data_IF_033640025312
#
_entry.id   IF_033640025312
#
_cell.length_a   1.000
_cell.length_b   1.000
_cell.length_c   1.000
_cell.angle_alpha   90.00
_cell.angle_beta   90.00
_cell.angle_gamma   90.00
#
_symmetry.space_group_name_H-M   'P 1'
#
loop_
_entity.id
_entity.type
_entity.pdbx_description
1 polymer ?
#
# COMPACT_ATOMS: atom_id res chain seq x y z
N UNK A 1 18.36 -9.94 16.41
CA UNK A 1 19.77 -8.88 15.49
C UNK A 1 18.73 -7.29 15.88
N UNK A 2 19.91 -6.57 15.53
CA UNK A 2 19.52 -5.09 15.13
C UNK A 2 18.85 -4.82 13.68
N UNK A 3 17.93 -3.53 13.15
CA UNK A 3 18.27 -3.00 12.33
C UNK A 3 17.56 -1.66 12.38
N UNK A 4 17.76 -0.81 11.21
CA UNK A 4 17.49 0.35 10.65
C UNK A 4 16.08 0.20 9.48
N UNK A 5 15.49 0.74 10.23
CA UNK A 5 13.74 0.71 9.49
C UNK A 5 13.81 2.11 8.74
N UNK A 6 14.09 2.38 7.78
CA UNK A 6 13.75 3.94 6.45
C UNK A 6 12.69 4.22 6.13
N UNK A 7 11.80 5.63 6.97
CA UNK A 7 10.16 5.69 6.41
C UNK A 7 9.95 7.04 5.94
N UNK A 8 9.75 6.97 4.73
CA UNK A 8 9.67 8.12 3.62
C UNK A 8 8.10 9.23 4.14
N UNK A 9 8.01 10.26 3.55
CA UNK A 9 6.97 10.93 3.60
C UNK A 9 5.87 10.26 2.63
N UNK A 10 4.89 9.73 3.04
CA UNK A 10 3.84 9.18 2.01
C UNK A 10 3.02 10.14 1.92
N UNK A 11 2.87 11.82 2.35
CA UNK A 11 2.11 12.97 1.90
C UNK A 11 2.51 13.71 1.14
N UNK A 12 3.56 13.89 1.33
CA UNK A 12 4.87 14.38 -0.07
C UNK A 12 4.33 13.83 -1.59
N UNK A 13 4.27 14.04 -2.38
CA UNK A 13 4.16 13.97 -3.78
C UNK A 13 5.19 13.93 -4.74
N UNK A 14 6.27 14.41 -3.74
CA UNK A 14 7.46 13.86 -4.46
C UNK A 14 8.03 12.69 -4.26
N UNK A 15 7.87 12.03 -3.47
CA UNK A 15 8.24 11.16 -2.87
C UNK A 15 6.81 9.69 -3.33
N UNK A 16 5.74 10.08 -3.70
CA UNK A 16 4.48 9.22 -3.94
C UNK A 16 3.01 9.71 -4.49
N UNK A 17 3.37 9.83 -5.44
CA UNK A 17 2.44 9.99 -6.51
C UNK A 17 1.48 9.32 -6.88
N UNK A 18 0.01 9.72 -7.05
CA UNK A 18 -1.01 9.47 -7.05
C UNK A 18 -0.99 8.03 -8.21
N UNK A 19 -0.20 7.76 -9.57
CA UNK A 19 0.62 6.93 -10.82
C UNK A 19 0.90 5.68 -9.42
N UNK A 20 2.03 5.99 -8.73
CA UNK A 20 2.50 5.14 -7.89
C UNK A 20 1.59 4.01 -7.27
N UNK A 21 0.62 4.81 -6.14
CA UNK A 21 -0.53 4.45 -5.54
C UNK A 21 -1.37 3.55 -6.69
N UNK A 22 -1.70 3.67 -7.71
CA UNK A 22 -2.71 3.35 -8.63
C UNK A 22 -1.99 1.49 -9.32
N UNK A 23 -0.84 1.62 -9.43
CA UNK A 23 0.27 0.98 -9.93
C UNK A 23 0.59 -0.10 -8.59
N UNK A 24 0.80 0.52 -7.29
CA UNK A 24 0.71 -0.35 -6.05
C UNK A 24 -0.45 -1.26 -6.19
N UNK A 25 -1.64 -0.84 -6.22
CA UNK A 25 -2.81 -1.58 -5.78
C UNK A 25 -3.29 -2.32 -7.58
N UNK A 26 -2.45 -1.81 -8.50
CA UNK A 26 -2.59 -3.16 -9.72
C UNK A 26 -1.88 -4.23 -9.64
N UNK A 27 -0.44 -4.21 -9.19
CA UNK A 27 0.30 -4.82 -9.94
C UNK A 27 -0.06 -6.15 -8.16
N UNK A 28 0.65 -7.01 -9.08
CA UNK A 28 0.46 -8.57 -8.26
C UNK A 28 1.92 -8.66 -7.16
N UNK A 29 3.26 -8.26 -7.50
CA UNK A 29 4.27 -7.86 -6.37
C UNK A 29 4.24 -7.11 -5.14
N UNK A 30 3.02 -5.51 -5.35
CA UNK A 30 3.11 -4.97 -4.58
C UNK A 30 4.38 -4.35 -4.28
N UNK A 31 5.10 -3.88 -5.24
CA UNK A 31 6.28 -3.28 -5.23
C UNK A 31 6.57 -1.90 -5.77
N UNK A 32 6.98 -0.69 -4.94
CA UNK A 32 7.18 0.48 -5.35
C UNK A 32 8.52 0.46 -6.05
N UNK A 33 8.81 1.40 -6.87
CA UNK A 33 10.02 1.73 -6.94
C UNK A 33 11.31 2.59 -6.29
N UNK A 34 12.25 2.06 -5.81
CA UNK A 34 13.09 2.70 -4.67
C UNK A 34 13.87 3.61 -5.68
N UNK A 35 13.88 5.01 -5.31
CA UNK A 35 14.65 6.35 -5.93
C UNK A 35 15.82 6.19 -4.90
N UNK A 36 16.80 6.28 -5.04
CA UNK A 36 18.17 6.00 -4.13
C UNK A 36 18.60 7.43 -3.37
N UNK A 37 17.43 8.77 -3.89
CA UNK A 37 17.83 10.13 -3.88
C UNK A 37 17.11 10.26 -3.02
N UNK A 38 16.03 9.72 -2.90
CA UNK A 38 14.97 10.04 -1.55
C UNK A 38 15.71 9.36 -0.12
N UNK A 39 16.78 8.46 -0.42
CA UNK A 39 17.44 7.79 1.00
C UNK A 39 17.60 9.03 2.46
N UNK A 40 17.85 10.57 1.80
CA UNK A 40 18.55 11.74 2.68
C UNK A 40 17.15 12.04 3.30
N UNK A 41 16.01 12.16 2.28
CA UNK A 41 14.94 12.60 2.65
C UNK A 41 13.47 11.47 3.65
N UNK A 42 14.56 10.04 4.28
CA UNK A 42 13.72 9.17 4.95
C UNK A 42 14.08 9.46 6.57
N UNK A 43 13.25 9.28 7.33
CA UNK A 43 13.15 9.14 9.17
C UNK A 43 14.11 7.82 9.26
N UNK A 44 14.34 7.80 9.85
CA UNK A 44 15.49 6.81 10.36
C UNK A 44 15.17 6.27 11.62
N UNK A 45 14.77 5.10 11.84
CA UNK A 45 14.66 4.43 13.16
C UNK A 45 15.24 2.96 13.16
N UNK A 46 15.76 3.03 14.86
CA UNK A 46 16.71 1.48 14.68
C UNK A 46 16.18 1.05 15.77
N UNK A 47 15.94 -0.26 15.62
CA UNK A 47 14.42 -1.15 16.44
C UNK A 47 16.26 -2.51 16.53
N UNK A 48 15.72 -2.05 18.23
CA UNK A 48 16.40 -3.17 19.16
C UNK A 48 15.50 -4.62 18.93
N UNK A 49 16.41 -5.53 19.19
CA UNK A 49 15.03 -7.01 19.68
C UNK A 49 14.25 -6.78 21.23
N UNK A 50 12.67 -7.23 20.89
CA UNK A 50 11.87 -7.10 21.27
C UNK A 50 11.16 -5.48 20.84
N UNK A 51 11.49 -4.79 20.18
CA UNK A 51 10.74 -3.50 19.70
C UNK A 51 10.10 -4.10 18.60
N UNK A 52 9.02 -3.41 18.24
CA UNK A 52 7.98 -3.10 17.03
C UNK A 52 7.56 -1.64 16.81
N UNK A 53 7.37 -1.57 15.26
CA UNK A 53 6.53 -0.54 14.87
C UNK A 53 5.46 -0.37 13.76
N UNK A 54 4.47 0.45 14.41
CA UNK A 54 3.44 0.41 13.39
C UNK A 54 4.06 1.58 12.26
N UNK A 55 3.45 0.50 11.15
CA UNK A 55 3.73 1.03 9.54
C UNK A 55 2.40 1.81 8.95
N UNK A 56 2.06 2.69 8.81
CA UNK A 56 0.75 3.43 8.14
C UNK A 56 0.73 2.44 6.57
N UNK A 57 -0.71 2.37 6.38
CA UNK A 57 -1.06 2.28 5.05
C UNK A 57 -0.18 2.98 3.79
N UNK A 58 0.60 2.68 3.47
CA UNK A 58 0.91 3.26 1.41
C UNK A 58 1.91 3.90 2.19
N UNK A 59 2.80 3.66 3.50
CA UNK A 59 4.07 4.16 3.87
C UNK A 59 5.27 3.89 3.00
N UNK A 60 5.92 4.49 2.65
CA UNK A 60 7.01 3.82 1.42
C UNK A 60 8.26 3.34 3.06
N UNK A 61 8.58 2.50 2.78
CA UNK A 61 9.91 2.18 3.93
C UNK A 61 10.99 1.19 3.32
N UNK A 62 12.00 0.95 3.35
CA UNK A 62 12.79 -0.26 3.58
C UNK A 62 13.82 -0.65 4.81
N UNK A 63 14.23 -1.62 4.76
CA UNK A 63 15.17 -2.00 5.88
C UNK A 63 16.26 -2.18 5.15
N UNK A 64 17.56 -2.00 6.59
CA UNK A 64 18.68 -2.50 6.59
C UNK A 64 18.76 -2.66 8.12
N UNK A 65 19.28 -4.13 7.47
CA UNK A 65 19.76 -5.27 8.76
C UNK A 65 21.69 -5.32 9.21
N UNK A 66 21.37 -4.92 10.26
CA UNK A 66 22.97 -5.25 10.93
C UNK A 66 23.52 -6.65 10.64
N UNK A 67 24.78 -6.55 10.90
CA UNK A 67 25.86 -7.81 10.67
C UNK A 67 25.35 -9.08 11.56
N UNK A 68 24.19 -9.29 12.25
CA UNK A 68 23.68 -10.54 12.59
C UNK A 68 22.18 -10.32 12.51
N UNK A 69 22.00 -12.02 12.95
CA UNK A 69 20.75 -12.28 12.27
C UNK A 69 19.67 -11.88 12.72
N UNK A 70 18.65 -11.09 11.98
CA UNK A 70 17.53 -10.43 12.49
C UNK A 70 16.16 -11.52 11.95
N UNK A 71 15.24 -11.40 13.01
CA UNK A 71 14.17 -12.23 12.67
C UNK A 71 13.05 -11.26 12.94
N UNK A 72 12.00 -11.24 11.89
CA UNK A 72 10.82 -10.42 11.87
C UNK A 72 9.42 -10.81 12.20
N UNK A 73 8.51 -10.22 13.11
CA UNK A 73 7.35 -10.85 12.66
C UNK A 73 6.62 -9.69 12.23
N UNK A 74 5.93 -9.46 11.06
CA UNK A 74 4.80 -8.76 10.19
C UNK A 74 3.22 -8.99 10.34
N UNK A 75 2.45 -8.37 11.14
CA UNK A 75 1.25 -8.79 11.04
C UNK A 75 0.69 -7.69 10.04
N UNK A 76 -0.14 -7.63 9.34
CA UNK A 76 -1.27 -6.91 7.75
C UNK A 76 -2.40 -6.67 8.44
N UNK A 77 -3.27 -6.22 8.78
CA UNK A 77 -4.80 -6.59 8.60
C UNK A 77 -5.36 -5.58 7.92
N UNK A 78 -6.20 -5.61 6.87
CA UNK A 78 -7.10 -4.28 5.84
C UNK A 78 -8.29 -4.37 6.86
N UNK A 79 -8.66 -2.64 6.71
CA UNK A 79 -10.07 -2.36 6.76
C UNK A 79 -10.98 -2.38 5.98
N UNK A 80 -12.26 -2.41 5.69
CA UNK A 80 -13.01 -1.79 4.89
C UNK A 80 -12.88 -0.51 4.01
N UNK A 81 -12.63 0.43 5.13
CA UNK A 81 -11.63 1.53 4.13
C UNK A 81 -10.84 1.45 3.37
N UNK A 82 -9.85 0.90 4.23
CA UNK A 82 -8.62 0.76 2.98
C UNK A 82 -9.24 -0.14 1.90
N UNK A 83 -9.80 -1.28 1.70
CA UNK A 83 -10.17 -1.87 0.35
C UNK A 83 -10.92 -0.95 -0.17
N UNK A 84 -11.58 0.07 0.16
CA UNK A 84 -12.35 0.81 -0.53
C UNK A 84 -11.75 1.90 -1.47
N UNK A 85 -10.09 2.69 -0.41
CA UNK A 85 -9.29 3.29 -1.32
C UNK A 85 -8.64 1.90 -2.12
N UNK A 86 -8.33 0.75 -1.95
CA UNK A 86 -7.82 -0.34 -3.08
C UNK A 86 -8.84 0.12 -4.46
N UNK A 87 -9.52 -0.31 -4.03
CA UNK A 87 -10.57 -0.20 -5.43
C UNK A 87 -10.45 1.04 -5.94
N UNK A 88 -10.77 2.12 -5.61
CA UNK A 88 -10.56 3.87 -5.94
C UNK A 88 -9.42 3.96 -6.97
N UNK A 89 -8.13 3.25 -6.16
CA UNK A 89 -6.70 3.48 -7.03
C UNK A 89 -6.83 2.59 -8.34
N UNK A 90 -7.07 1.22 -8.09
CA UNK A 90 -7.56 0.14 -9.17
C UNK A 90 -8.52 1.01 -10.27
N UNK A 91 -9.48 1.97 -9.99
CA UNK A 91 -10.44 2.49 -11.09
C UNK A 91 -10.14 3.53 -11.83
N UNK A 92 -9.27 4.31 -10.76
CA UNK A 92 -8.32 5.68 -11.25
C UNK A 92 -7.24 4.90 -12.42
N UNK A 93 -6.22 3.79 -12.07
CA UNK A 93 -5.41 3.22 -12.95
C UNK A 93 -6.05 2.94 -14.00
N UNK A 94 -7.50 2.42 -14.46
CA UNK A 94 -7.84 1.66 -15.82
C UNK A 94 -8.59 3.32 -16.39
N UNK A 95 -9.30 4.13 -16.08
CA UNK A 95 -9.58 5.50 -16.38
C UNK A 95 -7.93 6.66 -16.93
N UNK A 96 -7.21 6.15 -16.02
CA UNK A 96 -5.37 6.72 -16.74
C UNK A 96 -5.25 6.32 -18.06
N UNK A 97 -5.49 5.06 -17.70
CA UNK A 97 -4.93 4.33 -19.62
C UNK A 97 -5.75 4.26 -20.38
N UNK A 98 -7.05 5.06 -20.31
CA UNK A 98 -8.09 5.55 -20.88
C UNK A 98 -7.65 6.63 -21.93
N UNK A 99 -6.51 7.40 -21.39
CA UNK A 99 -5.61 8.73 -21.58
C UNK A 99 -6.66 10.01 -20.53
N UNK A 100 -7.56 9.43 -19.94
CA UNK A 100 -8.37 10.53 -18.63
C UNK A 100 -7.55 10.59 -17.75
N UNK A 101 -7.39 11.75 -17.19
CA UNK A 101 -7.04 12.46 -15.63
C UNK A 101 -8.19 11.92 -14.01
N UNK A 102 -7.86 10.48 -13.64
CA UNK A 102 -9.01 10.81 -13.01
C UNK A 102 -8.67 11.57 -11.65
N UNK A 103 -9.60 12.24 -11.01
CA UNK A 103 -9.81 13.01 -9.62
C UNK A 103 -8.82 11.75 -8.52
N UNK A 104 -7.75 12.48 -8.18
CA UNK A 104 -7.56 12.13 -6.86
C UNK A 104 -8.43 11.64 -5.18
N UNK A 105 -7.98 10.29 -5.04
CA UNK A 105 -8.38 9.53 -4.18
C UNK A 105 -8.96 11.09 -2.75
N UNK A 106 -9.83 11.16 -2.25
CA UNK A 106 -10.12 11.99 -1.02
C UNK A 106 -10.65 13.41 -1.52
N UNK A 107 -10.75 14.04 -3.07
CA UNK A 107 -11.24 15.31 -3.74
C UNK A 107 -12.99 15.24 -3.65
N UNK A 108 -13.07 14.17 -3.63
CA UNK A 108 -14.95 14.19 -3.35
C UNK A 108 -15.46 12.44 -2.63
N UNK A 109 -16.31 12.97 -2.11
CA UNK A 109 -16.82 11.76 -1.20
C UNK A 109 -18.21 10.50 -2.17
N UNK A 110 -18.19 11.70 -3.09
CA UNK A 110 -19.27 10.89 -3.86
C UNK A 110 -18.55 10.71 -4.93
N UNK A 111 -17.45 10.61 -5.78
CA UNK A 111 -16.50 10.33 -6.77
C UNK A 111 -15.94 9.11 -6.38
N UNK A 112 -16.03 9.20 -5.40
CA UNK A 112 -14.99 8.24 -4.87
C UNK A 112 -15.63 6.64 -4.29
N UNK A 113 -17.16 7.19 -3.40
CA UNK A 113 -18.51 6.27 -3.06
C UNK A 113 -18.64 5.87 -4.73
N UNK A 114 -19.03 6.54 -5.81
CA UNK A 114 -19.35 5.59 -7.20
C UNK A 114 -17.82 4.58 -7.57
N UNK A 115 -16.78 5.23 -7.55
CA UNK A 115 -15.56 4.13 -8.29
C UNK A 115 -15.15 3.28 -7.61
N UNK A 116 -15.11 3.04 -6.01
CA UNK A 116 -15.47 1.91 -5.01
C UNK A 116 -16.56 1.02 -5.26
N UNK A 117 -17.80 1.47 -6.03
CA UNK A 117 -18.76 0.78 -6.32
C UNK A 117 -18.80 0.24 -7.30
N UNK A 118 -18.16 0.75 -8.55
CA UNK A 118 -17.70 0.40 -9.66
C UNK A 118 -16.52 -0.58 -9.43
N UNK A 119 -15.87 -0.49 -8.67
CA UNK A 119 -14.21 -1.35 -8.84
C UNK A 119 -15.31 -2.66 -7.84
N UNK A 120 -15.95 -2.68 -6.82
CA UNK A 120 -16.54 -3.71 -6.16
C UNK A 120 -17.65 -4.95 -7.28
N UNK A 121 -18.42 -4.00 -8.36
CA UNK A 121 -18.69 -4.61 -9.39
C UNK A 121 -18.17 -5.54 -10.23
N UNK A 122 -16.36 -5.00 -10.83
CA UNK A 122 -15.83 -5.31 -11.32
C UNK A 122 -15.13 -6.52 -10.94
N UNK A 123 -14.70 -6.45 -9.69
CA UNK A 123 -14.41 -7.42 -8.67
C UNK A 123 -15.49 -8.94 -8.45
N UNK A 124 -16.53 -8.55 -7.88
CA UNK A 124 -17.58 -9.42 -8.41
C UNK A 124 -17.59 -10.19 -9.40
N UNK A 125 -17.19 -9.42 -10.65
CA UNK A 125 -17.86 -10.31 -12.16
C UNK A 125 -16.22 -11.03 -12.51
N UNK A 126 -15.19 -10.55 -12.11
CA UNK A 126 -13.96 -11.04 -12.70
C UNK A 126 -13.31 -11.55 -11.40
N UNK A 127 -13.40 -11.61 -10.37
CA UNK A 127 -12.50 -11.95 -9.21
C UNK A 127 -13.10 -13.75 -9.46
N UNK A 128 -13.17 -14.38 -10.67
CA UNK A 128 -13.70 -15.77 -10.02
C UNK A 128 -11.92 -16.47 -10.12
N UNK A 129 -11.81 -16.61 -8.89
CA UNK A 129 -10.63 -17.10 -8.33
C UNK A 129 -9.44 -16.21 -7.16
N UNK A 130 -10.03 -15.81 -6.62
CA UNK A 130 -8.64 -15.77 -5.87
C UNK A 130 -7.23 -17.79 -5.28
N UNK A 131 -6.63 -17.31 -5.07
CA UNK A 131 -5.61 -18.81 -5.20
C UNK A 131 -6.18 -19.22 -3.67
N UNK A 132 -6.30 -20.46 -3.78
CA UNK A 132 -6.71 -21.19 -2.79
C UNK A 132 -5.76 -21.59 -1.42
N UNK A 133 -4.80 -20.75 -1.98
CA UNK A 133 -4.23 -20.51 -0.70
C UNK A 133 -4.05 -19.18 0.14
N UNK A 134 -5.11 -18.80 -0.14
CA UNK A 134 -4.97 -17.42 0.43
C UNK A 134 -5.92 -17.55 1.42
N UNK A 135 -6.07 -17.93 2.42
CA UNK A 135 -7.44 -17.89 4.04
C UNK A 135 -6.87 -16.90 3.91
N UNK A 136 -7.66 -15.31 4.65
CA UNK A 136 -7.77 -14.42 5.55
C UNK A 136 -7.76 -15.88 6.86
N UNK A 137 -7.55 -15.26 7.73
CA UNK A 137 -7.20 -15.98 9.30
C UNK A 137 -8.86 -14.48 9.58
N UNK A 138 -9.99 -15.31 9.66
CA UNK A 138 -11.35 -14.39 10.44
C UNK A 138 -11.17 -14.36 11.78
N UNK A 139 -10.56 -13.50 12.83
CA UNK A 139 -10.59 -13.53 14.35
C UNK A 139 -11.80 -13.13 14.46
N UNK A 140 -12.76 -14.17 15.29
CA UNK A 140 -14.48 -14.02 15.54
C UNK A 140 -13.81 -13.04 17.27
N UNK A 141 -14.08 -12.13 17.52
CA UNK A 141 -14.15 -11.42 18.87
C UNK A 141 -15.39 -12.25 19.40
#
# INVERSE_FOLDING_TARGET
GHKAMYMLDHTDPAVLREEDLERYYTNTTRRMRFDPALHSCADKWCLEPGEGMHVPVTQPHYVENGDNLSISLSVTFDTPRQQARARIYKVNHYIRQLGVRPSPYGSSNVRDTLKSAVGLMYQKAFSRRSPSWYRPITLRA
#
